data_IF_545298520932
#
_entry.id   IF_545298520932
#
_cell.length_a   1.000
_cell.length_b   1.000
_cell.length_c   1.000
_cell.angle_alpha   90.00
_cell.angle_beta   90.00
_cell.angle_gamma   90.00
#
_symmetry.space_group_name_H-M   'P 1'
#
loop_
_entity.id
_entity.type
_entity.pdbx_description
1 polymer ?
#
# COMPACT_ATOMS: atom_id res chain seq x y z
N UNK A 1 -24.61 -12.16 3.82
CA UNK A 1 -25.12 -11.75 2.55
C UNK A 1 -25.71 -12.44 1.59
N UNK A 2 -26.46 -12.04 0.88
CA UNK A 2 -27.33 -13.48 0.00
C UNK A 2 -26.96 -13.34 -1.22
N UNK A 3 -26.01 -12.49 -1.78
CA UNK A 3 -25.63 -12.63 -3.31
C UNK A 3 -24.09 -12.25 -3.16
N UNK A 4 -23.11 -12.90 -4.20
CA UNK A 4 -21.62 -12.98 -4.36
C UNK A 4 -21.38 -11.29 -4.86
N UNK A 5 -21.98 -11.29 -6.21
CA UNK A 5 -21.89 -10.28 -6.87
C UNK A 5 -23.20 -9.80 -6.94
N UNK A 6 -23.57 -8.60 -6.94
CA UNK A 6 -24.33 -7.71 -7.54
C UNK A 6 -23.86 -6.93 -8.84
N UNK A 7 -24.21 -6.64 -10.11
CA UNK A 7 -23.68 -6.92 -11.32
C UNK A 7 -25.27 -5.45 -11.83
N UNK A 8 -26.28 -5.23 -11.25
CA UNK A 8 -27.25 -4.51 -11.13
C UNK A 8 -26.74 -2.92 -10.52
N UNK A 9 -27.23 -2.06 -11.60
CA UNK A 9 -27.19 -0.63 -10.55
C UNK A 9 -28.52 -0.15 -9.90
N UNK A 10 -28.07 -0.73 -8.40
CA UNK A 10 -29.49 -0.87 -7.65
C UNK A 10 -30.12 1.48 -7.71
N UNK A 11 -29.06 2.29 -7.70
CA UNK A 11 -29.14 3.73 -7.61
C UNK A 11 -29.93 3.63 -8.95
N UNK A 12 -30.31 3.11 -9.93
CA UNK A 12 -31.40 3.18 -10.74
C UNK A 12 -32.95 3.26 -10.55
N UNK A 13 -32.93 2.37 -9.93
CA UNK A 13 -34.35 2.10 -9.45
C UNK A 13 -34.73 2.74 -7.96
N UNK A 14 -33.92 4.11 -7.31
CA UNK A 14 -34.61 4.63 -6.29
C UNK A 14 -35.51 5.55 -6.75
N UNK A 15 -36.58 5.80 -5.81
CA UNK A 15 -37.15 6.75 -6.01
C UNK A 15 -36.79 8.73 -6.15
N UNK A 16 -37.24 9.15 -6.58
CA UNK A 16 -37.48 10.74 -7.05
C UNK A 16 -37.04 11.42 -5.44
N UNK A 17 -36.26 12.36 -5.53
CA UNK A 17 -37.04 13.32 -3.73
C UNK A 17 -38.27 13.68 -4.27
N UNK A 18 -37.99 13.41 -2.46
CA UNK A 18 -39.85 14.08 -2.30
C UNK A 18 -38.87 15.47 -1.78
N UNK A 19 -39.92 16.48 -2.46
CA UNK A 19 -39.85 17.69 -1.86
C UNK A 19 -40.09 18.50 -0.93
N UNK A 20 -40.99 17.49 0.01
CA UNK A 20 -41.35 18.21 1.33
C UNK A 20 -39.94 17.42 2.56
N UNK A 21 -39.09 16.55 2.17
CA UNK A 21 -38.02 15.93 2.99
C UNK A 21 -36.75 15.81 2.46
N UNK A 22 -35.85 15.90 3.60
CA UNK A 22 -34.94 16.02 3.13
C UNK A 22 -34.12 14.38 3.24
N UNK A 23 -33.91 14.67 1.55
CA UNK A 23 -33.08 12.96 1.11
C UNK A 23 -32.19 12.61 1.31
N UNK A 24 -32.21 11.54 1.73
CA UNK A 24 -30.57 10.49 2.25
C UNK A 24 -30.91 9.33 1.30
N UNK A 25 -30.03 9.77 0.44
CA UNK A 25 -29.51 8.00 -0.12
C UNK A 25 -28.75 7.23 0.55
N UNK A 26 -28.61 5.69 0.71
CA UNK A 26 -27.61 4.56 1.04
C UNK A 26 -27.64 3.62 0.14
N UNK A 27 -26.45 3.48 0.04
CA UNK A 27 -25.95 3.18 -1.39
C UNK A 27 -24.78 2.32 -0.91
N UNK A 28 -24.86 0.98 -1.49
CA UNK A 28 -23.57 0.55 -1.50
C UNK A 28 -22.77 -0.33 -2.78
N UNK A 29 -21.74 0.90 -3.43
CA UNK A 29 -21.54 0.40 -4.76
C UNK A 29 -19.86 0.96 -4.88
N UNK A 30 -19.23 0.31 -6.01
CA UNK A 30 -17.93 1.02 -6.48
C UNK A 30 -17.82 2.11 -7.00
N UNK A 31 -19.05 2.75 -6.99
CA UNK A 31 -19.35 4.08 -8.04
C UNK A 31 -18.19 4.18 -9.69
N UNK A 32 -18.43 3.38 -10.43
CA UNK A 32 -18.07 2.54 -11.50
C UNK A 32 -17.84 3.80 -12.53
N UNK A 33 -16.50 3.60 -13.09
CA UNK A 33 -15.70 4.49 -14.27
C UNK A 33 -14.20 5.21 -13.67
N UNK A 34 -13.71 4.83 -12.56
CA UNK A 34 -12.52 5.19 -11.79
C UNK A 34 -11.85 4.15 -11.93
N UNK A 35 -10.47 4.48 -11.98
CA UNK A 35 -9.06 3.90 -11.73
C UNK A 35 -8.99 2.81 -10.29
N UNK A 36 -9.14 1.38 -10.47
CA UNK A 36 -9.04 0.37 -9.48
C UNK A 36 -10.25 -0.14 -8.86
N UNK A 37 -11.48 0.13 -9.46
CA UNK A 37 -12.90 -0.02 -8.93
C UNK A 37 -12.96 -1.43 -9.70
N UNK A 38 -13.47 -2.60 -8.98
CA UNK A 38 -13.67 -3.70 -10.08
C UNK A 38 -15.58 -3.02 -10.34
N UNK A 39 -15.81 -4.14 -11.75
CA UNK A 39 -17.13 -4.11 -11.80
C UNK A 39 -18.31 -4.47 -10.97
N UNK A 40 -18.43 -4.42 -10.06
CA UNK A 40 -19.29 -4.51 -8.64
C UNK A 40 -20.07 -3.76 -8.09
N UNK A 41 -21.26 -3.59 -8.19
CA UNK A 41 -22.50 -2.85 -7.57
C UNK A 41 -22.08 -1.51 -8.37
N UNK A 42 -22.19 -1.41 -9.80
CA UNK A 42 -22.03 0.08 -10.52
C UNK A 42 -23.00 1.02 -10.33
N UNK A 43 -22.86 2.19 -10.56
CA UNK A 43 -23.03 3.54 -10.19
C UNK A 43 -22.63 4.27 -11.30
N UNK A 44 -23.35 5.49 -11.68
CA UNK A 44 -22.81 6.69 -11.82
C UNK A 44 -22.96 8.23 -10.98
N UNK A 45 -22.24 9.46 -10.91
CA UNK A 45 -22.27 10.59 -10.07
C UNK A 45 -23.95 10.97 -10.96
N UNK A 46 -23.93 11.08 -12.00
CA UNK A 46 -25.29 11.74 -13.16
C UNK A 46 -26.63 10.48 -12.46
N UNK A 47 -26.22 9.14 -12.52
CA UNK A 47 -27.57 8.47 -12.05
C UNK A 47 -27.65 9.42 -10.11
N UNK A 48 -27.05 9.31 -9.71
CA UNK A 48 -27.05 9.73 -7.82
C UNK A 48 -27.57 11.56 -8.77
N UNK A 49 -26.67 11.79 -9.02
CA UNK A 49 -27.06 13.74 -9.29
C UNK A 49 -29.17 13.40 -9.76
N UNK A 50 -29.65 12.91 -10.91
CA UNK A 50 -30.64 12.67 -11.39
C UNK A 50 -31.69 12.35 -10.83
N UNK A 51 -31.41 11.58 -9.40
CA UNK A 51 -32.57 11.39 -7.95
C UNK A 51 -33.00 12.53 -7.12
N UNK A 52 -32.17 13.79 -7.10
CA UNK A 52 -32.27 15.03 -6.73
C UNK A 52 -32.11 14.60 -5.16
N UNK A 53 -31.11 14.44 -4.55
CA UNK A 53 -31.17 13.49 -2.96
C UNK A 53 -30.04 15.11 -2.85
N UNK A 54 -30.76 15.53 -1.35
CA UNK A 54 -29.64 16.24 -0.26
C UNK A 54 -27.86 15.83 -0.12
N UNK A 55 -28.69 14.35 -0.10
CA UNK A 55 -27.18 13.63 0.75
C UNK A 55 -27.18 12.46 0.40
N UNK A 56 -25.79 11.74 -0.26
CA UNK A 56 -25.34 10.35 -0.66
C UNK A 56 -24.11 9.77 0.43
N UNK A 57 -24.95 9.09 1.30
CA UNK A 57 -24.38 7.96 2.24
C UNK A 57 -24.07 6.57 1.45
N UNK A 58 -22.45 6.78 0.71
CA UNK A 58 -21.71 5.71 0.07
C UNK A 58 -21.61 4.95 1.19
N UNK A 59 -21.20 3.41 0.54
CA UNK A 59 -20.35 2.15 1.26
C UNK A 59 -19.76 1.51 0.00
N UNK A 60 -18.35 0.69 0.25
CA UNK A 60 -17.91 -0.67 -0.34
C UNK A 60 -16.38 0.03 -0.47
N UNK A 61 -16.18 1.47 -0.83
CA UNK A 61 -14.86 2.06 -0.53
C UNK A 61 -13.73 2.35 0.59
N UNK A 62 -12.86 1.83 0.67
CA UNK A 62 -12.59 1.83 2.20
C UNK A 62 -11.81 3.41 2.33
N UNK A 63 -11.36 4.36 1.38
CA UNK A 63 -10.71 5.36 1.18
C UNK A 63 -11.40 6.52 1.70
N UNK A 64 -11.64 7.15 2.34
CA UNK A 64 -12.55 7.77 2.52
C UNK A 64 -12.71 9.16 1.42
N UNK A 65 -13.75 9.84 0.75
CA UNK A 65 -13.44 10.67 -0.49
C UNK A 65 -15.15 11.06 -0.17
N UNK A 66 -14.99 13.05 -0.29
CA UNK A 66 -15.86 13.24 -0.63
C UNK A 66 -15.95 13.90 -1.96
N UNK A 67 -17.16 12.98 -2.44
CA UNK A 67 -16.92 12.75 -4.47
C UNK A 67 -17.38 13.86 -5.11
N UNK A 68 -18.51 14.52 -4.28
CA UNK A 68 -19.11 15.40 -5.24
C UNK A 68 -19.85 16.49 -3.68
N UNK A 69 -20.07 17.92 -3.73
CA UNK A 69 -20.22 18.59 -2.58
C UNK A 69 -22.12 18.85 -3.17
N UNK A 70 -22.49 19.08 -4.49
CA UNK A 70 -23.55 19.51 -4.72
C UNK A 70 -24.31 18.44 -5.72
N UNK A 71 -25.33 17.61 -5.28
CA UNK A 71 -25.36 17.23 -4.33
C UNK A 71 -24.48 16.76 -3.23
N UNK A 72 -24.25 16.07 -2.02
CA UNK A 72 -23.04 15.66 -1.09
C UNK A 72 -23.08 14.37 -1.47
N UNK A 73 -22.09 13.94 -2.23
CA UNK A 73 -22.24 12.45 -2.63
C UNK A 73 -20.34 11.35 -1.82
N UNK A 74 -20.62 11.47 -0.73
CA UNK A 74 -19.70 10.60 0.55
C UNK A 74 -19.02 9.36 0.52
N UNK A 75 -17.67 8.96 0.76
CA UNK A 75 -17.60 8.01 0.55
C UNK A 75 -17.16 8.28 2.34
N UNK A 76 -17.73 7.53 3.26
CA UNK A 76 -16.76 7.30 4.87
C UNK A 76 -15.52 6.96 5.29
N UNK A 77 -15.54 5.79 3.95
CA UNK A 77 -14.05 4.94 4.16
C UNK A 77 -14.41 3.98 5.11
N UNK A 78 -13.29 3.13 5.49
CA UNK A 78 -13.16 2.31 6.67
C UNK A 78 -13.12 2.76 7.69
N UNK A 79 -14.05 1.67 9.31
CA UNK A 79 -13.64 2.58 10.47
C UNK A 79 -11.98 2.17 11.10
N UNK A 80 -11.16 1.16 10.15
CA UNK A 80 -10.53 0.44 10.84
C UNK A 80 -9.65 0.06 9.69
N UNK A 81 -8.30 0.49 9.77
CA UNK A 81 -7.30 0.39 8.15
C UNK A 81 -7.15 -1.09 8.50
N UNK A 82 -6.72 -1.84 7.68
CA UNK A 82 -6.61 -3.86 8.26
C UNK A 82 -4.69 -3.87 7.47
N UNK A 83 -4.62 -3.13 6.51
CA UNK A 83 -2.99 -3.52 6.33
C UNK A 83 -2.68 -1.62 5.58
N UNK A 84 -1.29 -2.04 5.15
CA UNK A 84 -0.33 -0.77 4.92
C UNK A 84 -0.95 0.38 4.04
N UNK A 85 -1.85 -0.30 2.88
CA UNK A 85 -2.36 0.73 1.92
C UNK A 85 -3.33 1.30 2.08
N UNK A 86 -3.83 1.27 3.68
CA UNK A 86 -5.20 1.83 3.91
C UNK A 86 -4.56 2.89 5.06
N UNK A 87 -3.54 3.25 4.76
CA UNK A 87 -3.19 4.78 5.86
C UNK A 87 -3.94 5.76 6.36
N UNK A 88 -3.24 6.45 7.16
CA UNK A 88 -4.42 7.85 7.91
C UNK A 88 -4.95 7.78 8.59
N UNK A 89 -6.03 8.33 9.19
CA UNK A 89 -7.34 8.18 9.93
C UNK A 89 -8.22 7.67 9.47
N UNK A 90 -9.09 6.76 10.14
CA UNK A 90 -10.12 6.16 9.67
C UNK A 90 -11.13 5.99 11.08
N UNK A 91 -12.12 6.43 9.90
CA UNK A 91 -13.66 6.72 11.08
C UNK A 91 -15.22 6.75 10.02
N UNK A 92 -16.29 7.84 10.36
CA UNK A 92 -17.11 7.66 9.68
C UNK A 92 -16.64 9.39 9.48
N UNK A 93 -18.07 10.10 8.87
CA UNK A 93 -18.82 11.49 8.28
C UNK A 93 -20.06 11.81 9.50
N UNK A 94 -19.52 12.45 9.84
CA UNK A 94 -20.58 13.36 10.94
C UNK A 94 -21.51 14.53 9.80
N UNK A 95 -22.03 14.40 9.50
CA UNK A 95 -23.13 15.32 8.48
C UNK A 95 -24.14 16.22 9.59
N UNK A 96 -23.70 17.73 9.59
CA UNK A 96 -24.87 18.48 10.16
C UNK A 96 -25.66 18.97 9.43
N UNK A 97 -27.18 18.82 9.67
CA UNK A 97 -28.24 19.45 8.96
C UNK A 97 -28.79 20.61 9.30
N UNK A 98 -29.12 21.97 8.46
CA UNK A 98 -29.74 22.88 9.11
C UNK A 98 -30.82 23.01 7.96
N UNK A 99 -31.90 23.62 8.52
CA UNK A 99 -33.03 24.11 7.56
C UNK A 99 -33.22 23.35 6.41
N UNK A 100 -33.19 22.32 6.16
CA UNK A 100 -32.82 21.31 5.13
C UNK A 100 -31.93 21.03 4.18
N UNK A 101 -30.33 21.89 4.22
CA UNK A 101 -29.61 22.05 4.16
C UNK A 101 -28.33 20.98 4.74
N UNK A 102 -27.30 20.44 4.00
CA UNK A 102 -26.13 19.84 4.83
C UNK A 102 -25.26 21.34 4.63
N UNK A 103 -24.95 21.95 6.12
CA UNK A 103 -24.39 22.64 7.09
C UNK A 103 -22.59 22.14 6.89
N UNK A 104 -22.56 21.40 7.30
CA UNK A 104 -21.31 20.49 7.32
C UNK A 104 -20.96 19.00 7.27
N UNK A 105 -19.87 18.49 6.80
CA UNK A 105 -19.29 17.36 6.48
C UNK A 105 -18.51 17.05 7.32
N UNK A 106 -18.36 16.67 8.58
CA UNK A 106 -17.07 16.81 9.47
C UNK A 106 -16.39 15.50 9.45
N UNK A 107 -15.23 14.68 9.33
CA UNK A 107 -14.78 13.73 9.88
C UNK A 107 -14.49 13.43 11.30
N UNK A 108 -14.74 12.37 11.97
CA UNK A 108 -14.39 11.83 12.93
C UNK A 108 -13.69 10.52 13.21
N UNK A 109 -12.56 10.46 13.65
CA UNK A 109 -11.73 9.61 13.58
C UNK A 109 -12.57 8.51 15.02
N UNK A 110 -12.42 7.06 14.50
CA UNK A 110 -12.73 6.29 15.09
C UNK A 110 -11.41 5.11 15.07
N UNK A 111 -10.63 4.61 14.83
CA UNK A 111 -9.29 3.80 14.58
C UNK A 111 -9.09 3.46 15.51
N UNK A 112 -8.44 2.67 16.46
CA UNK A 112 -7.28 2.43 17.35
C UNK A 112 -6.11 2.33 17.55
N UNK A 113 -5.98 2.38 16.16
CA UNK A 113 -4.45 2.00 15.52
C UNK A 113 -4.58 2.37 14.07
N UNK A 114 -3.46 3.02 14.19
CA UNK A 114 -2.99 4.02 11.99
C UNK A 114 -2.18 2.72 11.54
N UNK A 115 -2.06 2.82 10.26
CA UNK A 115 -0.78 2.36 9.46
C UNK A 115 -0.32 3.77 8.82
N UNK A 116 1.29 3.28 8.63
CA UNK A 116 1.99 4.55 8.17
C UNK A 116 3.23 3.66 7.39
N UNK A 117 2.87 4.42 5.96
CA UNK A 117 4.62 3.75 5.45
C UNK A 117 5.47 5.02 5.26
N UNK A 118 6.79 4.58 6.30
CA UNK A 118 7.87 5.45 6.16
C UNK A 118 9.09 5.18 5.64
N UNK A 119 8.90 5.60 4.06
CA UNK A 119 10.32 6.12 3.27
C UNK A 119 11.16 6.64 3.97
N UNK A 120 12.67 5.95 3.90
CA UNK A 120 13.39 6.85 4.25
C UNK A 120 14.81 7.19 3.50
N UNK A 121 15.07 8.09 2.54
CA UNK A 121 15.71 8.38 1.47
C UNK A 121 17.57 8.37 2.31
N UNK A 122 18.27 7.47 1.92
CA UNK A 122 19.40 6.95 2.28
C UNK A 122 20.62 8.05 1.64
N UNK A 123 19.88 8.79 0.36
CA UNK A 123 20.84 9.10 -0.30
C UNK A 123 22.12 10.19 0.35
N UNK A 124 23.37 10.18 0.30
CA UNK A 124 24.33 11.00 0.85
C UNK A 124 24.42 10.40 2.15
N UNK A 125 23.75 9.77 2.93
CA UNK A 125 24.36 8.77 4.49
C UNK A 125 25.69 8.13 3.91
N UNK A 126 26.91 8.47 4.71
CA UNK A 126 27.93 7.96 4.28
C UNK A 126 28.46 7.09 5.80
N UNK A 127 27.34 6.88 6.49
CA UNK A 127 27.74 5.61 7.60
C UNK A 127 26.28 5.69 8.47
N UNK A 128 26.94 4.50 9.42
CA UNK A 128 25.23 3.93 9.67
C UNK A 128 24.66 5.00 10.67
N UNK A 129 26.01 5.70 11.65
CA UNK A 129 25.10 6.79 12.47
C UNK A 129 24.35 7.59 12.19
N UNK A 130 24.19 8.05 10.14
CA UNK A 130 23.57 8.52 9.89
C UNK A 130 21.96 8.45 9.25
N UNK A 131 22.67 6.48 8.88
CA UNK A 131 20.80 5.68 8.80
C UNK A 131 20.15 5.80 9.96
N UNK A 132 20.71 5.36 11.21
CA UNK A 132 20.17 5.56 12.66
C UNK A 132 19.66 6.66 12.28
N UNK A 133 20.22 8.12 12.76
CA UNK A 133 19.34 9.05 12.77
C UNK A 133 17.93 9.29 11.66
N UNK A 134 18.67 8.73 10.64
CA UNK A 134 17.23 9.36 9.97
C UNK A 134 16.18 8.16 10.18
N UNK A 135 16.69 7.06 10.18
CA UNK A 135 15.32 6.34 10.71
C UNK A 135 14.68 6.70 11.91
N UNK A 136 15.54 6.96 13.26
CA UNK A 136 14.69 6.99 14.38
C UNK A 136 13.99 8.62 13.81
N UNK A 137 14.35 9.43 13.53
CA UNK A 137 13.53 10.49 13.18
C UNK A 137 12.50 10.28 12.16
N UNK A 138 12.13 9.16 11.55
CA UNK A 138 11.25 8.74 10.77
C UNK A 138 9.66 8.30 11.76
N UNK A 139 10.45 7.57 12.36
CA UNK A 139 10.24 6.50 13.74
C UNK A 139 9.21 7.67 14.75
N UNK A 140 9.79 8.91 15.42
CA UNK A 140 9.47 9.82 15.65
C UNK A 140 8.14 10.32 14.95
N UNK A 141 8.45 10.98 13.57
CA UNK A 141 7.35 11.77 12.96
C UNK A 141 6.09 10.83 12.87
N UNK A 142 6.22 9.15 12.51
CA UNK A 142 5.58 8.66 12.77
C UNK A 142 4.59 8.18 13.89
N UNK A 143 5.47 8.49 15.35
CA UNK A 143 4.41 8.62 16.24
C UNK A 143 3.69 9.95 16.79
N UNK A 144 3.99 11.05 15.74
CA UNK A 144 3.54 12.44 16.07
C UNK A 144 2.07 12.07 15.10
N UNK A 145 2.04 11.41 14.12
CA UNK A 145 0.86 10.81 12.97
C UNK A 145 0.04 10.49 13.44
N UNK A 146 0.43 9.23 15.01
CA UNK A 146 -0.57 8.56 15.61
C UNK A 146 -1.10 9.45 16.32
N UNK A 147 -0.87 10.73 16.51
CA UNK A 147 -2.20 10.98 17.61
C UNK A 147 -2.09 10.71 18.56
N UNK A 148 -1.27 10.24 19.54
CA UNK A 148 -2.03 8.94 20.46
C UNK A 148 -2.24 7.70 20.49
N UNK A 149 -2.21 7.19 19.56
CA UNK A 149 -2.68 5.88 19.24
C UNK A 149 -1.55 5.14 18.34
N UNK A 150 -1.26 3.87 18.67
CA UNK A 150 -0.39 2.90 18.20
C UNK A 150 -0.75 2.92 16.74
N UNK A 151 1.00 3.07 16.18
CA UNK A 151 1.00 3.48 15.01
C UNK A 151 2.05 1.67 14.38
N UNK A 152 0.69 0.81 13.35
CA UNK A 152 2.07 0.01 12.52
C UNK A 152 2.94 0.48 11.53
N UNK A 153 4.06 0.77 11.48
CA UNK A 153 5.05 1.37 10.58
C UNK A 153 5.58 0.48 10.02
N UNK A 154 5.39 0.42 8.34
CA UNK A 154 6.17 -0.25 7.51
C UNK A 154 7.48 0.99 6.92
N UNK A 155 8.67 0.30 7.37
CA UNK A 155 9.92 1.43 7.53
C UNK A 155 10.45 0.70 5.87
N UNK A 156 10.76 1.82 5.14
CA UNK A 156 11.28 1.37 3.53
C UNK A 156 12.52 2.22 3.45
N UNK A 157 13.96 1.86 3.54
CA UNK A 157 14.98 1.99 3.25
C UNK A 157 15.25 2.52 1.10
N UNK A 158 15.41 3.80 1.24
CA UNK A 158 15.22 3.87 -0.23
C UNK A 158 16.35 5.03 -0.61
N UNK A 159 16.99 5.03 -1.74
CA UNK A 159 18.10 6.32 -2.06
C UNK A 159 18.85 5.50 -3.29
N UNK A 160 19.64 6.01 -3.47
CA UNK A 160 21.20 5.70 -4.12
C UNK A 160 22.05 6.03 -3.45
N UNK A 161 22.46 5.12 -2.66
CA UNK A 161 23.71 5.23 -1.53
C UNK A 161 25.17 4.44 -1.48
N UNK A 162 25.22 4.79 -0.66
CA UNK A 162 26.89 3.92 -0.50
C UNK A 162 27.01 3.20 0.45
N UNK A 163 25.75 3.08 1.33
CA UNK A 163 25.32 2.08 2.56
C UNK A 163 24.42 0.93 1.71
N UNK A 164 24.70 0.64 0.54
CA UNK A 164 23.67 -0.30 0.20
C UNK A 164 24.29 -1.61 0.44
N UNK A 165 25.62 -1.87 0.16
CA UNK A 165 26.45 -3.47 0.63
C UNK A 165 25.97 -3.43 1.99
N UNK A 166 26.12 -2.33 3.15
CA UNK A 166 26.15 -2.59 4.26
C UNK A 166 24.76 -2.53 4.80
N UNK A 167 23.94 -2.48 4.40
CA UNK A 167 22.78 -2.72 4.46
C UNK A 167 22.01 -4.06 4.03
N UNK A 168 22.80 -4.60 2.82
CA UNK A 168 22.34 -5.94 2.83
C UNK A 168 23.20 -7.19 3.18
N UNK A 169 24.29 -6.66 3.91
CA UNK A 169 25.21 -7.83 4.33
C UNK A 169 24.85 -7.95 5.90
N UNK A 170 24.81 -6.66 6.32
CA UNK A 170 24.21 -7.07 7.47
C UNK A 170 22.82 -6.60 8.45
N UNK A 171 21.59 -7.24 7.24
CA UNK A 171 20.51 -7.24 6.97
C UNK A 171 20.07 -7.74 8.73
N UNK A 172 20.44 -8.45 8.80
CA UNK A 172 20.26 -9.16 10.95
C UNK A 172 20.23 -8.21 11.48
N UNK A 173 21.21 -7.38 11.64
CA UNK A 173 21.46 -6.64 12.49
C UNK A 173 20.88 -5.23 12.13
N UNK A 174 21.11 -4.45 11.12
CA UNK A 174 19.67 -3.45 10.77
C UNK A 174 18.26 -3.88 10.80
N UNK A 175 17.92 -4.41 10.77
CA UNK A 175 16.55 -5.42 11.28
C UNK A 175 16.66 -5.31 13.13
N UNK A 176 17.26 -5.87 14.08
CA UNK A 176 17.24 -5.81 15.32
C UNK A 176 17.46 -4.14 15.90
N UNK A 177 18.68 -3.72 15.06
CA UNK A 177 18.90 -1.81 15.58
C UNK A 177 17.49 -0.92 15.25
N UNK A 178 16.72 -1.58 14.19
CA UNK A 178 15.40 -0.57 13.94
C UNK A 178 14.29 -1.31 15.01
N UNK A 179 14.62 -2.34 15.45
CA UNK A 179 13.58 -2.93 16.69
C UNK A 179 14.11 -2.14 17.33
N UNK A 180 15.13 -2.13 18.14
CA UNK A 180 15.66 -1.61 19.46
C UNK A 180 15.14 -0.12 19.47
N UNK A 181 15.33 0.59 18.04
CA UNK A 181 14.74 2.33 18.08
C UNK A 181 13.32 2.18 18.34
N UNK A 182 12.39 1.23 17.41
CA UNK A 182 10.97 1.66 17.58
C UNK A 182 10.44 1.21 19.08
N UNK A 183 11.37 0.06 19.78
CA UNK A 183 10.73 -0.46 21.07
C UNK A 183 10.95 0.84 22.08
N UNK A 184 11.66 2.07 21.64
CA UNK A 184 11.65 3.30 22.92
C UNK A 184 10.86 4.01 22.50
N UNK A 185 9.83 4.42 21.81
CA UNK A 185 8.78 4.92 21.58
C UNK A 185 7.55 4.51 21.82
N UNK A 186 7.67 3.37 22.28
CA UNK A 186 5.90 2.63 23.01
C UNK A 186 4.62 2.19 22.17
N UNK A 187 4.55 3.29 21.42
CA UNK A 187 3.14 3.97 20.43
C UNK A 187 3.34 3.35 18.97
N UNK A 188 4.53 2.87 18.87
CA UNK A 188 5.30 2.77 17.32
C UNK A 188 5.35 0.82 17.11
N UNK A 189 4.63 0.26 16.25
CA UNK A 189 4.75 -0.86 16.33
C UNK A 189 5.28 -1.16 14.66
N UNK A 190 6.49 -1.82 14.61
CA UNK A 190 7.60 -2.03 13.27
C UNK A 190 6.54 -3.21 13.14
N UNK A 191 5.79 -3.03 11.79
CA UNK A 191 5.67 -4.29 11.40
C UNK A 191 6.33 -5.30 9.98
N UNK A 192 7.05 -4.15 8.90
CA UNK A 192 8.42 -4.33 8.19
C UNK A 192 9.16 -3.67 7.54
N UNK A 193 10.28 -4.19 7.56
CA UNK A 193 11.60 -3.33 6.70
C UNK A 193 11.49 -3.69 5.38
N UNK A 194 12.13 -2.80 4.58
CA UNK A 194 12.26 -3.03 3.30
C UNK A 194 13.33 -2.28 3.07
N UNK A 195 14.13 -3.08 2.44
CA UNK A 195 15.45 -2.49 1.55
C UNK A 195 14.90 -1.88 -0.03
N UNK A 196 15.08 -1.41 -0.03
CA UNK A 196 14.90 -0.33 -1.52
C UNK A 196 15.85 0.16 -2.00
N UNK A 197 17.24 0.52 -1.46
CA UNK A 197 18.27 1.11 -1.75
C UNK A 197 19.21 0.41 -2.83
N UNK A 198 19.68 1.79 -3.63
CA UNK A 198 21.03 0.92 -4.78
C UNK A 198 21.98 1.58 -4.19
N UNK A 199 23.15 0.91 -4.89
CA UNK A 199 24.58 1.45 -5.32
C UNK A 199 24.40 2.87 -5.54
N UNK A 200 25.33 3.70 -5.65
CA UNK A 200 25.82 4.61 -5.95
C UNK A 200 27.24 4.00 -7.05
N UNK A 201 27.61 2.99 -7.12
CA UNK A 201 28.61 2.60 -7.74
C UNK A 201 28.08 1.10 -7.94
N UNK A 202 27.83 0.99 -9.46
CA UNK A 202 27.46 -0.24 -9.64
C UNK A 202 28.90 -1.27 -9.89
N UNK A 203 29.42 -1.85 -9.25
CA UNK A 203 30.74 -2.66 -9.35
C UNK A 203 30.98 -4.07 -10.43
N UNK A 204 29.70 -4.44 -11.18
CA UNK A 204 29.75 -4.82 -12.63
C UNK A 204 30.28 -4.23 -13.50
N UNK A 205 30.33 -2.69 -13.23
CA UNK A 205 31.60 -1.90 -14.46
C UNK A 205 32.92 -2.05 -14.39
N UNK A 206 33.03 -2.38 -13.44
CA UNK A 206 34.61 -2.92 -13.54
C UNK A 206 34.86 -4.26 -12.94
N UNK A 207 33.77 -5.12 -13.45
CA UNK A 207 34.31 -6.52 -13.83
C UNK A 207 35.37 -6.53 -15.07
N UNK A 208 35.70 -7.65 -15.19
CA UNK A 208 36.52 -7.83 -16.49
C UNK A 208 35.61 -8.32 -17.91
N UNK A 209 35.37 -7.64 -18.57
CA UNK A 209 34.42 -7.61 -19.76
C UNK A 209 34.54 -9.29 -19.72
N UNK A 210 33.46 -9.91 -20.43
CA UNK A 210 33.38 -11.84 -20.70
C UNK A 210 34.20 -12.52 -19.66
N UNK A 211 34.42 -11.90 -18.58
CA UNK A 211 35.04 -12.91 -17.16
C UNK A 211 33.61 -13.88 -16.45
N UNK A 212 33.83 -14.60 -15.96
CA UNK A 212 32.95 -15.85 -15.38
C UNK A 212 32.10 -15.46 -14.57
N UNK A 213 32.60 -14.19 -13.95
CA UNK A 213 31.24 -13.25 -12.93
C UNK A 213 30.47 -12.73 -13.91
N UNK A 214 31.34 -11.59 -14.75
CA UNK A 214 30.43 -10.77 -15.38
C UNK A 214 29.33 -11.77 -16.63
N UNK A 215 29.39 -12.61 -16.89
CA UNK A 215 28.60 -13.49 -17.66
C UNK A 215 27.77 -13.94 -16.62
N UNK A 216 27.60 -13.87 -15.12
CA UNK A 216 27.23 -14.32 -14.12
C UNK A 216 26.00 -13.09 -13.90
N UNK A 217 26.72 -12.06 -13.89
CA UNK A 217 25.59 -10.61 -13.46
C UNK A 217 25.28 -10.25 -14.55
N UNK A 218 25.54 -10.60 -16.04
CA UNK A 218 24.45 -10.52 -17.09
C UNK A 218 23.29 -10.73 -17.05
N UNK A 219 23.64 -12.88 -16.62
CA UNK A 219 22.45 -13.21 -16.69
C UNK A 219 20.94 -13.00 -15.43
N UNK A 220 21.73 -12.37 -14.21
CA UNK A 220 21.24 -12.14 -13.21
C UNK A 220 20.15 -10.73 -14.14
N UNK A 221 21.03 -9.83 -14.55
CA UNK A 221 20.45 -8.58 -15.31
C UNK A 221 19.36 -8.86 -16.60
N UNK A 222 19.79 -10.31 -17.22
CA UNK A 222 18.67 -10.46 -17.79
C UNK A 222 17.30 -11.52 -17.82
N UNK A 223 17.44 -11.88 -16.20
CA UNK A 223 16.54 -12.39 -15.84
C UNK A 223 15.03 -12.16 -15.68
N UNK A 224 14.19 -12.80 -16.53
CA UNK A 224 12.83 -12.93 -16.49
C UNK A 224 11.64 -13.39 -16.06
N UNK A 225 11.25 -12.76 -15.23
CA UNK A 225 9.67 -13.42 -14.30
C UNK A 225 8.84 -13.11 -15.24
N UNK A 226 7.89 -13.68 -15.22
CA UNK A 226 6.27 -14.12 -15.90
C UNK A 226 5.46 -14.86 -15.25
N UNK A 227 4.36 -14.71 -15.28
CA UNK A 227 3.40 -15.81 -15.22
C UNK A 227 3.95 -17.63 -15.09
N UNK A 228 4.01 -17.74 -16.47
CA UNK A 228 5.17 -19.11 -16.76
C UNK A 228 5.90 -19.42 -15.52
N UNK A 229 6.91 -18.37 -15.61
CA UNK A 229 8.11 -19.10 -14.47
C UNK A 229 7.55 -19.91 -13.55
N UNK A 230 6.33 -19.11 -12.89
CA UNK A 230 6.18 -19.92 -11.79
C UNK A 230 5.47 -21.44 -11.75
N UNK A 231 4.60 -21.39 -12.89
CA UNK A 231 3.85 -22.65 -13.37
C UNK A 231 5.04 -23.91 -13.99
N UNK A 232 6.28 -23.54 -13.74
CA UNK A 232 7.94 -24.18 -14.23
C UNK A 232 8.14 -24.71 -13.25
N UNK A 233 7.96 -24.34 -11.58
CA UNK A 233 8.08 -25.09 -10.30
C UNK A 233 6.45 -25.52 -9.73
N UNK A 234 6.23 -26.43 -9.85
CA UNK A 234 5.50 -27.71 -9.17
C UNK A 234 4.85 -27.17 -8.01
N UNK A 235 5.75 -27.17 -7.07
CA UNK A 235 5.90 -26.89 -5.63
C UNK A 235 5.37 -25.53 -5.47
N UNK A 236 5.65 -24.84 -6.33
CA UNK A 236 5.40 -23.17 -6.08
C UNK A 236 3.18 -22.96 -6.76
N UNK A 237 3.84 -23.88 -7.64
CA UNK A 237 1.80 -23.88 -8.67
C UNK A 237 1.07 -24.58 -7.16
N UNK A 238 1.39 -25.67 -6.42
CA UNK A 238 0.49 -25.93 -5.76
C UNK A 238 0.41 -25.18 -4.71
N UNK A 239 1.52 -24.68 -3.96
CA UNK A 239 1.30 -23.52 -3.13
C UNK A 239 0.34 -22.23 -2.98
N UNK A 240 0.74 -21.94 -4.39
CA UNK A 240 -0.69 -21.13 -5.37
C UNK A 240 -1.97 -21.07 -5.25
N UNK A 241 -1.43 -22.40 -5.64
CA UNK A 241 -3.12 -23.12 -5.66
C UNK A 241 -4.13 -22.58 -4.25
N UNK A 242 -3.17 -23.08 -3.09
CA UNK A 242 -3.81 -23.29 -1.86
C UNK A 242 -4.06 -21.83 -1.33
N UNK A 243 -3.52 -20.71 -1.73
CA UNK A 243 -3.35 -19.38 -1.05
C UNK A 243 -5.43 -18.99 -0.73
N UNK A 244 -5.99 -18.88 0.10
CA UNK A 244 -6.76 -18.05 0.48
C UNK A 244 -7.34 -16.74 -0.38
N UNK A 245 -8.64 -16.54 -1.02
CA UNK A 245 -8.67 -15.55 -1.45
C UNK A 245 -8.75 -14.44 -0.89
N UNK A 246 -8.04 -13.87 0.18
CA UNK A 246 -7.84 -12.61 0.87
C UNK A 246 -6.62 -12.51 -0.05
N UNK A 247 -5.35 -12.79 -0.31
CA UNK A 247 -4.56 -13.07 -0.34
C UNK A 247 -4.35 -12.90 -1.98
N UNK A 248 -5.35 -13.22 -2.61
CA UNK A 248 -5.25 -13.90 -4.39
C UNK A 248 -6.33 -12.48 -4.87
N UNK A 249 -6.80 -11.56 -4.00
CA UNK A 249 -8.11 -10.36 -4.71
C UNK A 249 -7.68 -9.72 -3.34
N UNK A 250 -7.68 -8.45 -3.64
CA UNK A 250 -7.58 -7.17 -2.80
C UNK A 250 -6.23 -6.66 -3.19
N UNK A 251 -6.11 -5.10 -2.14
CA UNK A 251 -5.19 -4.44 -1.65
C UNK A 251 -3.50 -4.80 -2.03
N UNK A 252 -3.16 -6.47 -1.51
CA UNK A 252 -2.18 -6.64 -1.67
C UNK A 252 -1.84 -8.01 -2.09
N UNK A 253 -2.31 -8.44 -3.04
CA UNK A 253 -2.97 -9.11 -3.70
C UNK A 253 -1.21 -10.00 -4.45
N UNK A 254 -1.11 -11.49 -4.02
CA UNK A 254 0.10 -11.26 -4.88
C UNK A 254 -0.94 -12.46 -6.12
N UNK A 255 -0.83 -11.80 -7.18
CA UNK A 255 -1.18 -12.51 -8.35
C UNK A 255 0.12 -12.33 -9.25
N UNK A 256 0.63 -13.86 -9.47
CA UNK A 256 1.40 -14.47 -10.63
C UNK A 256 1.24 -13.41 -11.93
N UNK A 257 0.16 -13.16 -12.34
CA UNK A 257 -0.53 -13.05 -13.68
C UNK A 257 -0.82 -11.85 -13.63
N UNK A 258 -0.54 -10.67 -12.80
CA UNK A 258 -0.23 -9.44 -12.85
C UNK A 258 1.42 -9.22 -13.04
N UNK A 259 1.31 -8.66 -14.53
CA UNK A 259 2.52 -8.05 -15.19
C UNK A 259 3.60 -6.90 -13.82
N UNK A 260 2.89 -5.85 -13.19
CA UNK A 260 3.56 -5.51 -12.01
C UNK A 260 3.63 -6.27 -10.81
N UNK A 261 3.02 -6.92 -10.44
CA UNK A 261 3.73 -8.07 -9.42
C UNK A 261 4.85 -8.94 -10.13
N UNK A 262 4.87 -9.37 -11.22
CA UNK A 262 6.28 -10.02 -11.55
C UNK A 262 7.32 -9.36 -11.90
N UNK A 263 7.16 -7.88 -12.48
CA UNK A 263 7.97 -7.24 -12.70
C UNK A 263 8.80 -6.35 -11.18
N UNK A 264 7.67 -6.33 -10.07
CA UNK A 264 8.53 -5.94 -8.91
C UNK A 264 8.97 -6.95 -8.19
N UNK A 265 8.47 -8.48 -8.29
CA UNK A 265 9.18 -9.46 -7.62
C UNK A 265 10.61 -9.65 -8.85
N UNK A 266 10.23 -9.62 -9.48
CA UNK A 266 11.85 -9.67 -10.47
C UNK A 266 13.20 -8.93 -10.02
N UNK A 267 13.11 -7.63 -9.61
CA UNK A 267 13.74 -6.48 -8.92
C UNK A 267 14.55 -6.87 -7.93
N UNK A 268 13.08 -7.65 -6.93
CA UNK A 268 14.02 -7.84 -5.50
C UNK A 268 14.87 -9.05 -5.98
N UNK A 269 14.19 -9.94 -6.83
CA UNK A 269 15.64 -11.48 -6.90
C UNK A 269 16.69 -10.90 -7.58
N UNK A 270 16.64 -9.97 -8.94
CA UNK A 270 17.85 -9.21 -8.78
C UNK A 270 18.47 -8.79 -8.14
N UNK A 271 18.15 -8.11 -7.49
CA UNK A 271 18.82 -7.16 -6.17
C UNK A 271 19.78 -8.04 -5.25
N UNK A 272 18.64 -9.47 -4.34
CA UNK A 272 18.99 -10.28 -4.13
C UNK A 272 20.57 -11.21 -4.51
N UNK A 273 20.02 -11.84 -5.79
CA UNK A 273 21.29 -12.52 -6.36
C UNK A 273 22.32 -11.84 -6.64
N UNK A 274 22.74 -10.18 -7.20
CA UNK A 274 23.66 -9.45 -6.68
C UNK A 274 24.45 -9.27 -5.63
N UNK A 275 23.89 -8.93 -4.81
CA UNK A 275 24.16 -8.85 -2.81
C UNK A 275 24.77 -9.94 -3.04
N UNK A 276 24.69 -11.27 -2.88
CA UNK A 276 25.25 -12.33 -2.54
C UNK A 276 25.82 -12.94 -3.36
N UNK A 277 26.36 -12.71 -5.10
CA UNK A 277 27.54 -12.51 -5.66
C UNK A 277 28.39 -11.70 -5.00
N UNK A 278 28.54 -10.00 -4.84
CA UNK A 278 29.76 -9.42 -4.19
C UNK A 278 30.13 -10.11 -3.02
N UNK A 279 29.59 -10.23 -2.00
CA UNK A 279 29.90 -10.62 -1.08
C UNK A 279 30.71 -12.17 -1.06
N UNK A 280 30.79 -12.79 -1.86
CA UNK A 280 31.38 -14.09 -2.49
C UNK A 280 32.87 -13.70 -2.39
N UNK A 281 33.00 -12.25 -3.42
CA UNK A 281 33.99 -12.03 -3.93
C UNK A 281 35.11 -11.48 -3.13
N UNK A 282 35.08 -10.85 -2.17
CA UNK A 282 35.61 -10.76 -0.91
C UNK A 282 36.64 -11.51 0.10
N UNK A 283 36.22 -12.48 -0.39
CA UNK A 283 36.69 -13.71 0.39
C UNK A 283 37.64 -14.44 0.31
N UNK A 284 38.52 -14.18 -0.91
CA UNK A 284 39.13 -14.65 -1.93
C UNK A 284 40.93 -14.53 -1.63
#
# INVERSE_FOLDING_TARGET
YARREVREDLASEYPLADAHCFNIGLLHTALTGRTGHEPYAPTSIDILVSKGYDYWALGHVHQREIVARDPWIVFPGAIQGRHIREQGPKGCAVVRVRDGQVEDVAHRDLDVLRWQLCPVDLQGCEGPEQVWTAVSRSFESAQEVGQGRPVAVRLELTGQTNMHNWLHDEEDQVHEECRTRVAGLGDVWLEKIRLSTRPEFDPSRDLDPDSPLDRLFQAIQDLRLSASSTEQIPELTDMLSKLPPEVKSGNEAFDPSDPAVMQHIQEEVKELLRSRLLRRGEGS
#
